data_IF_556449983742
#
_entry.id   IF_556449983742
#
_cell.length_a   1.000
_cell.length_b   1.000
_cell.length_c   1.000
_cell.angle_alpha   90.00
_cell.angle_beta   90.00
_cell.angle_gamma   90.00
#
_symmetry.space_group_name_H-M   'P 1'
#
loop_
_entity.id
_entity.type
_entity.pdbx_description
1 polymer ?
#
# COMPACT_ATOMS: atom_id res chain seq x y z
N UNK A 1 43.99 -45.61 12.07
CA UNK A 1 44.34 -44.21 11.81
C UNK A 1 43.14 -44.03 11.02
N UNK A 2 42.70 -44.46 9.99
CA UNK A 2 42.08 -44.47 8.89
C UNK A 2 40.51 -43.67 9.01
N UNK A 3 39.95 -44.70 9.85
CA UNK A 3 38.39 -44.17 10.51
C UNK A 3 38.02 -42.96 10.86
N UNK A 4 39.46 -42.41 11.93
CA UNK A 4 38.90 -41.15 12.44
C UNK A 4 38.79 -40.16 11.96
N UNK A 5 39.68 -40.03 10.62
CA UNK A 5 40.21 -38.98 9.37
C UNK A 5 38.77 -39.05 9.09
N UNK A 6 37.82 -40.55 8.43
CA UNK A 6 36.77 -40.51 7.31
C UNK A 6 35.40 -39.75 8.59
N UNK A 7 35.51 -39.96 9.74
CA UNK A 7 34.44 -39.37 10.68
C UNK A 7 34.46 -38.11 11.20
N UNK A 8 36.29 -37.14 11.34
CA UNK A 8 36.53 -36.00 10.86
C UNK A 8 36.33 -35.70 9.97
N UNK A 9 36.05 -35.97 8.37
CA UNK A 9 35.98 -35.45 7.13
C UNK A 9 34.12 -35.46 6.84
N UNK A 10 33.44 -36.07 7.32
CA UNK A 10 32.26 -36.02 7.19
C UNK A 10 31.30 -35.26 8.54
N UNK A 11 32.04 -35.41 9.69
CA UNK A 11 32.03 -34.03 10.23
C UNK A 11 31.97 -32.54 9.74
N UNK A 12 32.80 -32.28 9.09
CA UNK A 12 33.31 -30.64 8.76
C UNK A 12 32.65 -30.57 6.99
N UNK A 13 32.29 -31.97 6.47
CA UNK A 13 30.61 -32.03 5.61
C UNK A 13 29.47 -31.46 5.91
N UNK A 14 29.28 -31.66 7.18
CA UNK A 14 27.96 -31.19 7.94
C UNK A 14 27.62 -30.09 8.06
N UNK A 15 28.78 -29.34 8.37
CA UNK A 15 28.83 -28.12 9.16
C UNK A 15 29.43 -27.61 7.92
N UNK A 16 29.88 -27.43 6.76
CA UNK A 16 29.61 -26.48 5.63
C UNK A 16 28.30 -26.52 5.22
N UNK A 17 27.69 -27.52 5.11
CA UNK A 17 26.17 -27.51 4.61
C UNK A 17 25.44 -26.48 5.18
N UNK A 18 26.06 -25.68 6.06
CA UNK A 18 24.53 -24.84 7.46
C UNK A 18 25.19 -23.44 6.68
N UNK A 19 26.25 -23.28 5.94
CA UNK A 19 26.35 -21.72 5.23
C UNK A 19 25.73 -20.78 4.16
N UNK A 20 25.16 -21.99 3.43
CA UNK A 20 24.90 -21.63 2.38
C UNK A 20 23.10 -20.71 2.32
N UNK A 21 22.75 -20.76 3.31
CA UNK A 21 21.50 -20.07 3.54
C UNK A 21 21.41 -18.81 3.73
N UNK A 22 22.23 -18.00 2.50
CA UNK A 22 21.66 -16.07 2.23
C UNK A 22 21.01 -16.16 1.15
N UNK A 23 19.51 -15.97 1.54
CA UNK A 23 18.33 -16.15 1.20
C UNK A 23 18.46 -14.82 0.17
N UNK A 24 18.49 -14.50 -1.02
CA UNK A 24 18.41 -13.90 -1.97
C UNK A 24 17.04 -12.42 -1.28
N UNK A 25 17.69 -11.24 -1.10
CA UNK A 25 16.23 -10.19 -0.86
C UNK A 25 15.10 -9.92 -1.43
N UNK A 26 14.15 -11.22 -2.12
CA UNK A 26 13.36 -10.65 -2.98
C UNK A 26 12.92 -9.18 -2.56
N UNK A 27 12.73 -8.11 -3.30
CA UNK A 27 11.90 -7.03 -2.73
C UNK A 27 10.52 -6.63 -3.54
N UNK A 28 9.78 -7.74 -3.28
CA UNK A 28 8.16 -8.08 -3.97
C UNK A 28 7.36 -7.50 -2.69
N UNK A 29 5.92 -6.78 -3.67
CA UNK A 29 5.11 -6.54 -3.31
C UNK A 29 4.64 -7.63 -1.96
N UNK A 30 3.87 -6.70 -0.99
CA UNK A 30 3.70 -7.81 0.21
C UNK A 30 2.31 -7.25 0.50
N UNK A 31 1.58 -8.66 1.13
CA UNK A 31 0.08 -8.11 1.32
C UNK A 31 -0.77 -7.44 2.30
N UNK A 32 -1.67 -6.86 1.90
CA UNK A 32 -2.33 -5.86 2.59
C UNK A 32 -2.83 -6.91 3.87
N UNK A 33 -3.04 -6.51 5.17
CA UNK A 33 -3.46 -6.88 6.21
C UNK A 33 -4.09 -5.77 6.42
N UNK A 34 -5.43 -6.33 6.09
CA UNK A 34 -6.52 -4.67 6.68
C UNK A 34 -7.26 -4.38 8.11
N UNK A 35 -6.61 -5.85 9.15
CA UNK A 35 -6.53 -5.78 10.43
C UNK A 35 -5.80 -4.58 11.43
N UNK A 36 -4.05 -4.82 10.35
CA UNK A 36 -3.39 -3.79 11.30
C UNK A 36 -2.71 -3.07 10.17
N UNK A 37 -2.79 -2.96 8.72
CA UNK A 37 -2.02 -1.84 7.70
C UNK A 37 -2.48 -0.67 7.76
N UNK A 38 -2.03 0.24 8.53
CA UNK A 38 -2.10 1.90 8.22
C UNK A 38 -1.07 2.46 7.48
N UNK A 39 -1.92 3.14 6.53
CA UNK A 39 -1.07 4.23 5.73
C UNK A 39 -0.15 5.08 6.56
N UNK A 40 0.72 5.21 6.56
CA UNK A 40 2.11 5.79 7.10
C UNK A 40 2.22 7.43 6.86
N UNK A 41 0.94 7.91 6.04
CA UNK A 41 0.77 9.34 6.13
C UNK A 41 -0.18 9.86 6.93
N UNK A 42 -1.58 9.07 6.36
CA UNK A 42 -3.08 9.52 6.80
C UNK A 42 -3.65 8.98 8.47
N UNK A 43 -3.04 7.93 8.47
CA UNK A 43 -2.71 7.23 9.60
C UNK A 43 -4.50 6.51 9.74
N UNK A 44 -5.11 6.13 8.35
CA UNK A 44 -5.80 5.64 7.94
C UNK A 44 -5.84 4.03 7.75
N UNK A 45 -6.64 3.26 7.65
CA UNK A 45 -6.39 1.79 7.68
C UNK A 45 -6.14 1.51 6.12
N UNK A 46 -5.24 1.01 5.58
CA UNK A 46 -5.07 0.39 4.29
C UNK A 46 -6.04 -0.74 3.81
N UNK A 47 -7.17 -0.78 3.21
CA UNK A 47 -7.42 -1.80 2.27
C UNK A 47 -7.12 -2.60 1.71
N UNK A 48 -6.99 -3.78 0.98
CA UNK A 48 -7.04 -4.73 -0.06
C UNK A 48 -7.61 -4.32 -0.85
N UNK A 49 -7.37 -3.29 -1.93
CA UNK A 49 -8.56 -2.68 -2.98
C UNK A 49 -7.86 -1.90 -3.66
N UNK A 50 -8.15 -1.53 -4.52
CA UNK A 50 -7.38 -1.17 -6.09
C UNK A 50 -6.58 0.38 -5.83
N UNK A 51 -6.09 1.31 -4.57
CA UNK A 51 -5.93 2.08 -4.24
C UNK A 51 -4.97 1.70 -3.71
N UNK A 52 -4.74 0.32 -3.16
CA UNK A 52 -3.26 0.31 -2.32
C UNK A 52 -1.89 0.45 -2.84
N UNK A 53 -1.25 1.08 -2.26
CA UNK A 53 0.28 1.07 -2.65
C UNK A 53 1.49 0.63 -2.29
N UNK A 54 2.57 0.64 -2.30
CA UNK A 54 3.43 0.11 -1.71
C UNK A 54 4.76 0.70 -1.77
N UNK A 55 5.56 1.55 -0.75
CA UNK A 55 7.07 1.30 -1.20
C UNK A 55 8.30 0.63 -0.18
N UNK A 56 9.20 0.13 -1.22
CA UNK A 56 10.25 -0.73 0.01
C UNK A 56 11.58 -0.12 -0.50
N UNK A 57 12.38 -0.03 0.41
CA UNK A 57 13.56 0.39 1.13
C UNK A 57 14.62 -0.34 1.02
N UNK A 58 15.63 0.03 0.81
CA UNK A 58 17.06 -0.71 0.61
C UNK A 58 17.36 -1.80 1.49
N UNK A 59 16.72 -0.96 2.97
CA UNK A 59 16.60 -2.12 3.92
C UNK A 59 15.67 -3.22 3.85
N UNK A 60 14.31 -3.11 2.87
CA UNK A 60 13.81 -4.43 3.12
C UNK A 60 12.70 -3.47 3.98
N UNK A 61 12.49 -2.70 4.81
CA UNK A 61 11.17 -1.88 5.24
C UNK A 61 10.08 -1.32 3.89
N UNK A 62 8.64 -2.48 4.30
CA UNK A 62 7.67 -1.87 3.36
C UNK A 62 6.70 -0.95 4.00
N UNK A 63 6.61 0.51 3.55
CA UNK A 63 5.56 1.07 3.70
C UNK A 63 4.47 0.85 2.50
N UNK A 64 3.26 0.90 3.33
CA UNK A 64 1.72 1.16 2.67
C UNK A 64 0.76 2.15 2.89
N UNK A 65 0.31 2.50 1.93
CA UNK A 65 -0.51 3.63 1.67
C UNK A 65 -1.80 3.36 1.02
N UNK A 66 -2.73 3.72 1.50
CA UNK A 66 -3.99 3.98 0.73
C UNK A 66 -4.39 4.79 -0.15
N UNK A 67 -3.87 5.74 -0.76
CA UNK A 67 -3.57 6.50 -1.62
C UNK A 67 -1.94 6.75 -2.38
N UNK A 68 -2.08 6.75 -3.83
CA UNK A 68 -0.84 7.24 -4.76
C UNK A 68 -0.14 8.81 -3.63
N UNK A 69 -1.52 9.14 -3.71
CA UNK A 69 -0.94 10.86 -3.09
C UNK A 69 -0.50 10.45 -2.38
N UNK A 70 -0.55 9.49 -1.01
CA UNK A 70 -0.10 9.46 0.29
C UNK A 70 1.39 8.88 0.34
N UNK A 71 1.51 8.16 -1.08
CA UNK A 71 2.92 7.62 -1.18
C UNK A 71 3.75 8.63 -1.66
N UNK A 72 3.42 9.33 -2.80
CA UNK A 72 4.36 10.80 -3.25
C UNK A 72 4.34 11.29 -2.14
N UNK A 73 3.74 12.01 -0.89
CA UNK A 73 3.78 13.10 0.05
C UNK A 73 4.93 12.31 0.81
N UNK A 74 5.10 10.62 0.97
CA UNK A 74 5.96 9.99 1.98
C UNK A 74 7.42 10.65 1.50
N UNK A 75 7.64 10.27 -0.25
CA UNK A 75 8.48 10.63 -0.83
C UNK A 75 9.14 11.84 -0.70
N UNK A 76 8.49 13.06 -0.82
CA UNK A 76 8.65 14.62 -0.28
C UNK A 76 9.02 14.42 1.00
N UNK A 77 8.72 13.61 1.67
CA UNK A 77 9.07 14.26 3.18
C UNK A 77 10.57 13.56 3.57
N UNK A 78 10.78 11.85 3.34
CA UNK A 78 11.66 11.15 4.06
C UNK A 78 12.85 11.10 2.47
N UNK A 79 12.52 11.73 1.55
CA UNK A 79 13.39 11.58 0.44
C UNK A 79 13.19 10.13 -0.51
N UNK A 80 13.89 9.96 -2.01
CA UNK A 80 13.77 8.70 -2.46
C UNK A 80 14.93 7.70 -2.77
N UNK A 81 16.26 7.93 -2.25
CA UNK A 81 17.35 7.54 -2.38
C UNK A 81 17.88 5.86 -1.79
N UNK A 82 17.01 5.85 -0.83
CA UNK A 82 16.70 4.49 -0.09
C UNK A 82 15.12 3.65 -0.89
N UNK A 83 14.83 4.01 -1.72
CA UNK A 83 13.91 3.24 -2.21
C UNK A 83 14.03 2.29 -3.34
N UNK A 84 13.76 1.22 -3.37
CA UNK A 84 13.94 0.30 -3.98
C UNK A 84 13.32 -0.57 -5.21
N UNK A 85 11.81 -0.22 -4.62
CA UNK A 85 10.62 -0.59 -5.08
C UNK A 85 9.47 0.16 -4.99
N UNK A 86 8.64 0.29 -5.53
CA UNK A 86 7.17 1.46 -5.66
C UNK A 86 6.30 0.58 -6.14
N UNK A 87 5.37 0.04 -5.95
CA UNK A 87 4.13 -0.56 -6.77
C UNK A 87 2.87 0.41 -6.39
N UNK A 88 1.42 -0.22 -6.91
CA UNK A 88 0.39 0.60 -7.02
C UNK A 88 -0.58 -1.18 -7.38
N UNK A 89 -1.71 -0.91 -7.34
CA UNK A 89 -2.71 -2.00 -7.60
C UNK A 89 -3.33 -1.57 -8.55
N UNK A 90 -3.65 -2.52 -9.21
CA UNK A 90 -4.15 -2.35 -10.60
C UNK A 90 -5.60 -2.41 -10.38
N UNK A 91 -6.55 -1.99 -10.22
CA UNK A 91 -7.92 -1.34 -9.89
C UNK A 91 -9.09 -2.52 -11.04
N UNK A 92 -8.40 -3.42 -11.66
CA UNK A 92 -9.53 -4.44 -12.00
C UNK A 92 -9.49 -5.73 -11.21
N UNK A 93 -7.84 -5.92 -11.94
CA UNK A 93 -7.59 -7.12 -10.94
C UNK A 93 -7.19 -7.22 -9.48
N UNK A 94 -6.78 -6.31 -9.21
CA UNK A 94 -5.89 -5.71 -7.78
C UNK A 94 -4.42 -6.37 -7.72
N UNK A 95 -3.92 -7.24 -8.77
CA UNK A 95 -2.67 -7.21 -8.93
C UNK A 95 -1.77 -6.48 -8.26
N UNK A 96 -0.67 -6.64 -7.76
CA UNK A 96 0.44 -5.84 -7.69
C UNK A 96 1.34 -5.64 -8.86
N UNK A 97 1.79 -4.05 -9.20
CA UNK A 97 2.00 -3.58 -10.73
C UNK A 97 3.52 -2.78 -10.11
N UNK A 98 4.00 -2.82 -10.68
CA UNK A 98 5.49 -1.47 -10.19
C UNK A 98 5.02 -0.30 -10.65
N UNK A 99 5.37 0.41 -9.96
CA UNK A 99 4.73 1.49 -10.44
C UNK A 99 4.81 2.23 -11.48
N UNK A 100 6.64 2.08 -11.68
CA UNK A 100 6.91 2.50 -13.17
C UNK A 100 6.42 2.37 -14.33
N UNK A 101 6.01 1.32 -13.94
CA UNK A 101 5.31 0.23 -15.75
C UNK A 101 3.36 0.48 -15.39
N UNK A 102 2.80 1.04 -14.56
CA UNK A 102 1.52 1.15 -14.43
C UNK A 102 1.07 2.55 -15.22
N UNK A 103 -0.10 2.71 -15.79
CA UNK A 103 -0.97 3.36 -16.38
C UNK A 103 -1.31 4.08 -15.27
N UNK A 104 -2.05 5.40 -15.21
CA UNK A 104 -3.00 6.35 -14.57
C UNK A 104 -4.08 7.09 -15.04
N UNK A 105 -5.02 7.04 -14.91
CA UNK A 105 -5.98 7.88 -14.97
C UNK A 105 -6.05 9.15 -13.92
N UNK A 106 -6.11 9.93 -14.61
CA UNK A 106 -6.28 11.38 -13.32
C UNK A 106 -7.80 12.31 -13.76
N UNK A 107 -8.77 12.56 -12.77
CA UNK A 107 -9.51 13.75 -13.06
C UNK A 107 -9.63 14.45 -11.18
N UNK A 108 -9.34 15.68 -11.21
CA UNK A 108 -9.75 16.05 -9.81
C UNK A 108 -11.28 15.39 -8.89
N UNK A 109 -11.91 14.95 -10.40
CA UNK A 109 -13.38 14.93 -9.86
C UNK A 109 -13.32 13.07 -9.19
N UNK A 110 -12.12 12.51 -9.77
CA UNK A 110 -12.00 10.68 -9.46
C UNK A 110 -12.12 10.69 -8.16
N UNK A 111 -12.66 9.46 -7.00
CA UNK A 111 -12.83 9.28 -6.02
C UNK A 111 -11.48 8.34 -5.46
N UNK A 112 -10.89 8.85 -5.47
CA UNK A 112 -9.77 7.95 -4.42
C UNK A 112 -9.86 8.01 -2.88
N UNK A 113 -9.67 7.42 -1.77
CA UNK A 113 -9.48 7.44 -0.35
C UNK A 113 -8.92 8.91 0.22
N UNK A 114 -7.67 9.31 -0.08
CA UNK A 114 -7.60 11.08 -0.01
C UNK A 114 -8.22 11.87 -1.29
N UNK A 115 -8.46 11.67 -1.61
CA UNK A 115 -9.18 12.84 -2.98
C UNK A 115 -7.94 13.10 -3.33
N UNK A 116 -6.80 12.51 -3.82
CA UNK A 116 -6.13 12.68 -5.06
C UNK A 116 -6.22 12.65 -6.58
N UNK A 117 -7.40 12.15 -6.61
CA UNK A 117 -8.08 11.73 -7.89
C UNK A 117 -7.33 10.46 -8.73
N UNK A 118 -6.03 10.19 -8.98
CA UNK A 118 -5.57 9.44 -9.21
C UNK A 118 -6.21 7.50 -9.33
N UNK A 119 -5.83 6.69 -10.13
CA UNK A 119 -6.67 5.54 -10.30
C UNK A 119 -5.52 4.79 -11.39
N UNK A 120 -4.88 3.63 -11.05
CA UNK A 120 -4.05 3.02 -11.55
C UNK A 120 -3.99 1.46 -12.06
N UNK A 121 -3.57 1.32 -13.23
CA UNK A 121 -4.17 0.32 -14.34
C UNK A 121 -3.01 -0.24 -14.64
N UNK A 122 -2.91 -1.83 -14.89
CA UNK A 122 -1.53 -2.47 -14.77
C UNK A 122 -1.22 -2.52 -16.72
N UNK A 123 -2.52 -2.00 -17.49
CA UNK A 123 -2.44 -1.32 -18.94
C UNK A 123 -3.18 -0.35 -19.39
N UNK A 124 -2.68 0.05 -20.65
CA UNK A 124 -3.16 0.89 -21.20
C UNK A 124 -4.62 1.08 -21.34
N UNK A 125 -4.86 0.26 -22.10
CA UNK A 125 -6.62 -0.15 -22.52
C UNK A 125 -7.17 -0.45 -21.12
N UNK A 126 -7.23 -0.36 -20.64
CA UNK A 126 -8.10 -0.44 -18.89
C UNK A 126 -8.02 0.97 -18.45
N UNK A 127 -6.95 1.68 -18.67
CA UNK A 127 -6.96 3.29 -17.92
C UNK A 127 -8.34 4.09 -19.19
N UNK A 128 -7.85 3.99 -20.51
CA UNK A 128 -8.51 4.37 -21.35
C UNK A 128 -9.82 4.03 -21.24
N UNK A 129 -10.23 2.74 -21.74
CA UNK A 129 -11.56 2.45 -20.92
C UNK A 129 -12.28 2.95 -19.99
N UNK A 130 -11.80 3.08 -18.62
CA UNK A 130 -12.07 3.82 -17.66
C UNK A 130 -12.17 5.26 -17.90
N UNK A 131 -11.78 6.14 -18.41
CA UNK A 131 -11.40 7.34 -18.70
C UNK A 131 -13.09 7.54 -19.66
N UNK A 132 -12.76 6.65 -21.06
CA UNK A 132 -14.31 6.87 -21.52
C UNK A 132 -15.65 6.36 -20.74
N UNK A 133 -15.39 5.70 -19.67
CA UNK A 133 -16.72 5.08 -18.96
C UNK A 133 -17.21 6.51 -17.77
N UNK A 134 -16.12 7.04 -17.91
CA UNK A 134 -15.85 8.10 -16.70
C UNK A 134 -16.65 9.22 -17.59
N UNK A 135 -15.72 9.26 -19.01
CA UNK A 135 -16.33 10.57 -19.71
C UNK A 135 -15.43 11.66 -19.43
N UNK A 136 -14.68 12.03 -18.67
CA UNK A 136 -13.74 12.30 -17.81
C UNK A 136 -12.27 12.12 -17.35
N UNK A 137 -11.15 12.69 -17.63
CA UNK A 137 -9.87 12.58 -16.89
C UNK A 137 -9.10 12.51 -18.26
N UNK A 138 -7.85 12.15 -18.12
CA UNK A 138 -6.17 12.14 -18.56
C UNK A 138 -5.72 10.66 -18.17
N UNK A 139 -5.40 10.70 -19.80
CA UNK A 139 -4.13 9.55 -19.19
C UNK A 139 -2.90 9.67 -19.25
N UNK A 140 -2.14 8.97 -17.98
CA UNK A 140 -1.21 9.43 -17.51
C UNK A 140 0.18 8.20 -17.32
N UNK A 141 1.34 8.37 -17.67
CA UNK A 141 2.27 7.45 -17.76
C UNK A 141 3.03 7.84 -15.93
N UNK A 142 3.82 7.04 -15.38
CA UNK A 142 5.15 7.07 -14.57
C UNK A 142 5.33 8.40 -15.21
N UNK A 143 6.08 8.88 -15.70
CA UNK A 143 6.90 10.25 -15.98
C UNK A 143 5.60 11.26 -16.10
N UNK A 144 4.94 11.13 -16.27
CA UNK A 144 3.78 12.51 -16.42
C UNK A 144 3.56 12.46 -14.86
N UNK A 145 3.66 11.91 -13.74
CA UNK A 145 3.38 12.05 -12.65
C UNK A 145 4.59 12.94 -11.90
N UNK A 146 5.78 12.98 -12.26
CA UNK A 146 6.68 13.72 -12.08
C UNK A 146 6.46 15.41 -12.01
N UNK A 147 5.57 15.68 -13.17
CA UNK A 147 5.13 17.37 -13.68
C UNK A 147 3.86 17.32 -13.05
N UNK A 148 3.12 16.05 -11.68
CA UNK A 148 1.82 16.54 -11.98
C UNK A 148 2.12 17.27 -10.32
N UNK A 149 0.54 17.85 -10.49
CA UNK A 149 0.42 18.84 -9.17
C UNK A 149 -0.70 17.90 -8.13
N UNK A 150 0.06 17.40 -7.03
CA UNK A 150 -0.68 16.32 -5.82
C UNK A 150 -1.60 17.61 -5.08
N UNK A 151 -2.66 18.03 -5.75
CA UNK A 151 -3.23 18.48 -4.55
C UNK A 151 -4.49 17.84 -4.46
N UNK A 152 -5.12 17.76 -3.09
CA UNK A 152 -6.25 16.88 -2.68
C UNK A 152 -7.83 17.45 -2.53
N UNK A 153 -8.47 16.79 -3.88
CA UNK A 153 -9.78 17.95 -3.95
C UNK A 153 -10.78 17.75 -2.41
N UNK A 154 -10.53 18.99 -1.94
CA UNK A 154 -11.07 19.32 -0.40
C UNK A 154 -12.58 19.79 -0.43
N UNK A 155 -13.28 19.31 -1.41
CA UNK A 155 -14.45 19.89 -2.10
C UNK A 155 -15.68 19.09 -1.04
N UNK A 156 -15.59 17.71 -0.96
CA UNK A 156 -16.87 17.07 -0.81
C UNK A 156 -16.42 16.35 0.38
N UNK A 157 -15.59 16.61 1.45
CA UNK A 157 -15.29 16.16 3.02
C UNK A 157 -16.23 16.57 3.99
N UNK A 158 -17.50 15.76 3.34
CA UNK A 158 -18.58 16.19 4.42
C UNK A 158 -18.86 14.66 4.78
N UNK A 159 -18.55 14.23 5.85
CA UNK A 159 -18.40 12.98 6.59
C UNK A 159 -19.71 12.86 7.41
N UNK A 160 -21.27 11.91 7.20
CA UNK A 160 -22.35 11.78 7.65
C UNK A 160 -21.75 11.64 8.66
N UNK A 161 -21.39 11.98 10.00
CA UNK A 161 -21.68 10.99 11.15
C UNK A 161 -22.91 10.46 11.29
N UNK A 162 -22.74 8.78 11.32
CA UNK A 162 -24.43 8.34 11.66
C UNK A 162 -24.34 8.29 12.88
N UNK A 163 -25.73 9.19 13.32
CA UNK A 163 -25.95 8.80 14.58
C UNK A 163 -25.95 7.68 15.62
N UNK A 164 -24.81 7.42 16.54
CA UNK A 164 -25.43 6.37 17.62
C UNK A 164 -25.84 6.60 18.58
N UNK A 165 -27.45 6.07 18.32
CA UNK A 165 -28.35 6.47 19.50
C UNK A 165 -27.93 5.54 20.50
N UNK A 166 -27.34 6.06 21.91
CA UNK A 166 -26.65 5.88 23.13
C UNK A 166 -28.00 4.85 24.41
N UNK A 167 -28.32 3.62 23.49
CA UNK A 167 -29.00 2.86 24.37
C UNK A 167 -27.89 2.00 25.96
N UNK A 168 -28.07 3.46 26.96
CA UNK A 168 -27.62 3.09 28.01
C UNK A 168 -28.24 2.39 28.84
N UNK A 169 -27.76 0.95 29.40
CA UNK A 169 -28.44 0.20 30.56
C UNK A 169 -28.00 1.05 31.84
N UNK A 170 -29.07 1.55 32.85
CA UNK A 170 -28.48 0.79 33.72
C UNK A 170 -29.52 0.69 34.89
N UNK A 171 -30.72 0.06 35.22
CA UNK A 171 -32.14 -0.23 35.96
C UNK A 171 -31.23 -0.56 37.46
N UNK A 172 -30.48 0.64 38.44
CA UNK A 172 -30.41 0.20 39.71
C UNK A 172 -31.09 1.02 40.76
N UNK A 173 -32.07 -0.04 41.16
CA UNK A 173 -32.66 0.69 42.70
C UNK A 173 -33.28 1.82 43.31
N UNK A 174 -34.45 2.05 43.40
CA UNK A 174 -35.28 2.35 44.93
C UNK A 174 -34.33 3.50 46.03
N UNK A 175 -35.56 3.71 46.37
CA UNK A 175 -35.41 4.63 47.86
C UNK A 175 -35.07 5.76 48.08
N UNK A 176 -35.70 6.91 47.65
CA UNK A 176 -35.77 7.93 49.27
C UNK A 176 -37.51 8.72 48.33
N UNK A 177 -38.40 9.07 49.28
CA UNK A 177 -39.18 9.82 50.21
C UNK A 177 -38.86 10.73 49.48
N UNK A 178 -40.49 12.01 48.90
CA UNK A 178 -41.75 12.23 49.96
C UNK A 178 -42.70 12.44 49.12
#
# INVERSE_FOLDING_TARGET
MKSKYVKMMIAFSLVAVLLVGCGEKNYEAVAVNEAVDKCDICNMQVNDDGYATQLITEEGKVYKFDDIGCMNEWKVKNGVDEIINEFVRDQVTREWVHADKAYYAYDPSFKSPMAYGLVSFKDNTSAEQFIGEKGVGVLMSWSDLSSHTWDRNKGNMHMKMGNHEKSAHDEYNALDKH
#
